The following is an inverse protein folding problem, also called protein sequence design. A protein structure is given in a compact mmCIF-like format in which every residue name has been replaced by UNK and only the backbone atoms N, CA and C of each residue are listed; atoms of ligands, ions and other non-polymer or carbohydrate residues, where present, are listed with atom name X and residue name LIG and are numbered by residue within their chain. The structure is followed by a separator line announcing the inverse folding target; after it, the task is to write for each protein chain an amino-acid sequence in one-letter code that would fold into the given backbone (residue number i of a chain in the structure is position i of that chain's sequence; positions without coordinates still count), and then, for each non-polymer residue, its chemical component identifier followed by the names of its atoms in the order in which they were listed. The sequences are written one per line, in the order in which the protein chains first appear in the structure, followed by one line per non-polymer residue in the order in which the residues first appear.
data_IF_009529586337
#
_entry.id   IF_009529586337
#
_cell.length_a   1.000
_cell.length_b   1.000
_cell.length_c   1.000
_cell.angle_alpha   90.00
_cell.angle_beta   90.00
_cell.angle_gamma   90.00
#
_symmetry.space_group_name_H-M   'P 1'
#
loop_
_entity.id
_entity.type
_entity.pdbx_description
1 polymer ?
#
# COMPACT_ATOMS: atom_id res chain seq x y z
N UNK A 1 22.68 -49.83 -46.09
CA UNK A 1 23.72 -49.63 -44.81
C UNK A 1 22.81 -49.08 -44.14
N UNK A 2 22.09 -50.06 -42.74
CA UNK A 2 21.31 -49.18 -41.72
C UNK A 2 22.55 -48.38 -40.24
N UNK A 3 21.51 -47.14 -40.39
CA UNK A 3 22.58 -46.21 -39.61
C UNK A 3 21.67 -46.89 -38.15
N UNK A 4 22.83 -46.62 -37.33
CA UNK A 4 22.62 -47.20 -35.71
C UNK A 4 21.72 -45.48 -35.19
N UNK A 5 20.54 -45.86 -34.80
CA UNK A 5 20.08 -44.86 -33.78
C UNK A 5 20.46 -45.17 -32.71
N UNK A 6 20.85 -43.87 -32.34
CA UNK A 6 21.17 -43.57 -30.77
C UNK A 6 19.81 -42.88 -30.04
N UNK A 7 19.10 -43.37 -29.67
CA UNK A 7 17.89 -42.49 -28.17
C UNK A 7 19.02 -42.00 -27.21
N UNK A 8 18.77 -40.54 -27.29
CA UNK A 8 19.37 -39.25 -26.56
C UNK A 8 18.24 -38.75 -25.55
N UNK A 9 18.50 -39.32 -24.09
CA UNK A 9 17.84 -38.86 -23.16
C UNK A 9 18.24 -37.97 -22.25
N UNK A 10 17.39 -37.06 -21.63
CA UNK A 10 18.02 -36.36 -21.18
C UNK A 10 17.94 -36.70 -19.34
N UNK A 11 19.46 -36.38 -19.22
CA UNK A 11 19.74 -36.62 -17.27
C UNK A 11 19.65 -35.49 -16.74
N UNK A 12 19.99 -35.72 -15.49
CA UNK A 12 19.86 -34.56 -14.22
C UNK A 12 18.89 -33.38 -14.27
N UNK A 13 17.35 -33.63 -14.93
CA UNK A 13 16.58 -32.95 -15.24
C UNK A 13 16.20 -31.92 -14.07
N UNK A 14 15.80 -32.29 -12.45
CA UNK A 14 16.09 -31.66 -11.14
C UNK A 14 17.60 -31.29 -11.10
N UNK A 15 17.44 -30.15 -10.46
CA UNK A 15 18.67 -29.58 -9.35
C UNK A 15 18.81 -29.95 -8.33
N UNK A 16 17.48 -30.80 -7.66
CA UNK A 16 17.54 -31.36 -6.20
C UNK A 16 17.06 -32.53 -6.77
N UNK A 17 17.61 -33.73 -6.01
CA UNK A 17 17.29 -35.07 -5.64
C UNK A 17 15.89 -35.35 -5.58
N UNK A 18 15.65 -36.18 -6.87
CA UNK A 18 14.12 -36.70 -6.59
C UNK A 18 13.96 -37.82 -6.09
N UNK A 19 12.85 -38.19 -4.85
CA UNK A 19 13.15 -39.76 -4.35
C UNK A 19 13.08 -40.43 -5.40
N UNK A 20 13.30 -41.82 -4.92
CA UNK A 20 13.97 -43.05 -5.47
C UNK A 20 12.95 -43.85 -5.90
N UNK A 21 11.52 -43.62 -5.37
CA UNK A 21 10.62 -44.12 -5.44
C UNK A 21 9.88 -43.75 -6.69
N UNK A 22 10.04 -42.43 -7.46
CA UNK A 22 9.48 -41.74 -8.63
C UNK A 22 9.77 -42.48 -9.76
N UNK A 23 8.76 -42.81 -10.75
CA UNK A 23 9.55 -43.33 -11.81
C UNK A 23 10.07 -42.54 -13.44
N UNK A 24 9.29 -41.62 -12.99
CA UNK A 24 9.53 -40.30 -14.28
C UNK A 24 10.11 -39.27 -13.70
N UNK A 25 11.14 -38.85 -13.88
CA UNK A 25 11.77 -37.89 -12.95
C UNK A 25 11.17 -36.58 -13.82
N UNK A 26 10.63 -36.53 -15.16
CA UNK A 26 10.44 -35.72 -15.93
C UNK A 26 9.11 -35.11 -15.45
N UNK A 27 8.17 -35.81 -15.11
CA UNK A 27 6.77 -35.49 -14.82
C UNK A 27 6.62 -34.84 -13.67
N UNK A 28 7.56 -35.74 -12.90
CA UNK A 28 7.61 -35.26 -11.14
C UNK A 28 8.35 -33.43 -11.38
N UNK A 29 9.19 -33.19 -11.96
CA UNK A 29 9.91 -31.64 -12.49
C UNK A 29 8.52 -30.91 -12.80
N UNK A 30 8.18 -31.08 -14.18
CA UNK A 30 7.03 -30.57 -14.67
C UNK A 30 5.51 -30.43 -13.77
N UNK A 31 5.23 -31.41 -12.90
CA UNK A 31 4.30 -30.85 -12.26
C UNK A 31 4.43 -30.28 -10.90
N UNK A 32 5.31 -30.45 -10.77
CA UNK A 32 6.65 -29.58 -9.35
C UNK A 32 6.63 -28.11 -9.52
N UNK A 33 6.99 -27.78 -10.68
CA UNK A 33 7.27 -26.18 -11.65
C UNK A 33 5.63 -26.03 -12.09
N UNK A 34 4.67 -26.91 -12.17
CA UNK A 34 3.19 -26.19 -12.19
C UNK A 34 2.22 -25.99 -11.22
N UNK A 35 2.70 -26.99 -10.47
CA UNK A 35 2.54 -26.04 -8.97
C UNK A 35 2.70 -24.73 -8.44
N UNK A 36 4.05 -25.01 -8.59
CA UNK A 36 4.87 -23.17 -8.23
C UNK A 36 4.41 -22.34 -9.22
N UNK A 37 4.22 -22.39 -10.35
CA UNK A 37 3.41 -21.65 -11.15
C UNK A 37 1.80 -21.04 -10.72
N UNK A 38 1.60 -22.03 -10.36
CA UNK A 38 0.16 -21.74 -9.59
C UNK A 38 0.03 -21.32 -8.73
N UNK A 39 1.20 -21.52 -7.51
CA UNK A 39 0.85 -20.44 -6.00
C UNK A 39 1.41 -19.30 -6.29
N UNK A 40 2.55 -18.91 -7.25
CA UNK A 40 3.07 -18.04 -7.49
C UNK A 40 2.06 -16.69 -8.51
N UNK A 41 0.65 -17.46 -9.34
CA UNK A 41 -0.06 -17.06 -9.83
C UNK A 41 -1.49 -16.45 -8.75
N UNK A 42 -1.55 -17.39 -7.81
CA UNK A 42 -2.52 -17.02 -6.37
C UNK A 42 -1.73 -15.68 -5.52
N UNK A 43 -0.27 -15.78 -5.28
CA UNK A 43 0.18 -14.75 -4.45
C UNK A 43 0.15 -13.74 -5.25
N UNK A 44 0.07 -13.22 -6.76
CA UNK A 44 0.22 -12.08 -7.34
C UNK A 44 -1.14 -11.52 -7.65
N UNK A 45 -2.79 -12.43 -7.75
CA UNK A 45 -3.89 -12.24 -7.36
C UNK A 45 -4.06 -11.68 -5.74
N UNK A 46 -3.55 -12.46 -4.90
CA UNK A 46 -3.65 -11.25 -3.38
C UNK A 46 -3.34 -9.97 -3.26
N UNK A 47 -1.60 -9.95 -4.22
CA UNK A 47 -0.89 -8.51 -4.16
C UNK A 47 -2.23 -7.26 -4.71
N UNK A 48 -2.45 -8.25 -6.17
CA UNK A 48 -3.30 -7.13 -6.93
C UNK A 48 -4.19 -6.78 -6.33
N UNK A 49 -5.20 -7.64 -5.70
CA UNK A 49 -6.22 -7.17 -4.67
C UNK A 49 -6.13 -6.31 -3.49
N UNK A 50 -5.21 -6.49 -2.87
CA UNK A 50 -4.46 -5.73 -1.89
C UNK A 50 -4.02 -4.06 -2.65
N UNK A 51 -3.46 -4.10 -3.48
CA UNK A 51 -3.33 -2.54 -4.47
C UNK A 51 -4.73 -2.16 -4.86
N UNK A 52 -5.85 -2.84 -5.39
CA UNK A 52 -6.75 -2.25 -6.09
C UNK A 52 -7.60 -1.82 -4.28
N UNK A 53 -7.58 -2.72 -3.80
CA UNK A 53 -8.33 -2.17 -2.28
C UNK A 53 -8.17 -0.78 -1.81
N UNK A 54 -6.60 -0.59 -1.44
CA UNK A 54 -5.88 0.96 -1.24
C UNK A 54 -6.62 1.80 -2.38
N UNK A 55 -6.18 1.43 -3.83
CA UNK A 55 -7.23 2.89 -4.72
C UNK A 55 -8.23 3.08 -4.63
N UNK A 56 -9.22 1.75 -4.31
CA UNK A 56 -10.50 2.21 -4.19
C UNK A 56 -10.80 3.31 -3.12
N UNK A 57 -10.01 2.50 -1.72
CA UNK A 57 -10.30 3.50 -0.59
C UNK A 57 -9.57 4.83 -0.76
N UNK A 58 -8.58 5.18 -1.27
CA UNK A 58 -8.08 6.68 -1.52
C UNK A 58 -9.32 7.30 -2.90
N UNK A 59 -9.72 6.66 -4.00
CA UNK A 59 -10.56 7.11 -5.17
C UNK A 59 -11.87 7.22 -4.14
N UNK A 60 -12.31 6.80 -3.31
CA UNK A 60 -13.64 7.00 -2.40
C UNK A 60 -13.51 8.24 -1.43
N UNK A 61 -12.15 8.56 -0.78
CA UNK A 61 -12.07 9.73 -0.28
C UNK A 61 -11.71 10.60 -0.80
N UNK A 62 -11.53 10.52 -2.36
CA UNK A 62 -11.30 11.91 -3.30
C UNK A 62 -12.86 12.00 -3.71
N UNK A 63 -13.49 10.38 -3.60
CA UNK A 63 -14.75 11.13 -4.11
C UNK A 63 -16.23 12.06 -2.98
N UNK A 64 -15.70 11.47 -1.87
CA UNK A 64 -16.37 12.25 -1.04
C UNK A 64 -16.31 13.80 -0.61
N UNK A 65 -14.37 14.17 -0.83
CA UNK A 65 -14.21 15.57 -0.96
C UNK A 65 -14.74 16.03 -1.92
N UNK A 66 -14.64 15.88 -3.42
CA UNK A 66 -15.57 16.11 -4.50
C UNK A 66 -17.00 16.30 -4.41
N UNK A 67 -17.97 15.70 -3.75
CA UNK A 67 -19.00 15.73 -3.43
C UNK A 67 -19.13 16.92 -2.40
N UNK A 68 -18.79 17.00 -1.51
CA UNK A 68 -18.15 17.95 -0.20
C UNK A 68 -18.00 19.34 -0.96
N UNK A 69 -17.21 19.66 -1.70
CA UNK A 69 -16.64 20.58 -2.77
C UNK A 69 -18.13 21.08 -3.37
N UNK A 70 -18.75 20.65 -4.24
CA UNK A 70 -19.73 20.93 -5.13
C UNK A 70 -20.43 21.30 -4.45
N UNK A 71 -20.86 20.50 -3.36
CA UNK A 71 -22.12 21.12 -2.57
C UNK A 71 -21.91 22.64 -2.14
N UNK A 72 -20.41 22.76 -1.51
CA UNK A 72 -20.05 24.70 -1.01
C UNK A 72 -19.73 25.23 -2.17
N UNK A 73 -19.73 24.98 -3.69
CA UNK A 73 -19.78 25.47 -4.56
C UNK A 73 -20.83 26.09 -5.22
N UNK A 74 -22.08 25.00 -5.08
CA UNK A 74 -23.90 25.21 -5.79
C UNK A 74 -24.23 26.42 -4.45
N UNK A 75 -23.96 26.16 -3.42
CA UNK A 75 -24.53 27.09 -2.45
C UNK A 75 -24.35 28.64 -2.77
N UNK A 76 -23.15 28.95 -2.81
CA UNK A 76 -23.32 30.51 -2.94
C UNK A 76 -23.22 30.93 -4.69
N UNK A 77 -23.76 30.01 -5.44
CA UNK A 77 -23.39 30.23 -6.95
C UNK A 77 -24.95 31.12 -7.04
N UNK A 78 -26.27 31.02 -6.63
CA UNK A 78 -27.23 32.02 -6.72
C UNK A 78 -26.75 33.01 -5.68
N UNK A 79 -26.01 33.33 -4.57
CA UNK A 79 -26.22 34.96 -4.24
C UNK A 79 -24.74 35.63 -4.81
N UNK A 80 -24.32 34.95 -5.72
CA UNK A 80 -23.04 35.52 -6.85
C UNK A 80 -23.68 35.93 -7.87
N UNK A 81 -24.54 35.41 -8.36
CA UNK A 81 -25.21 35.86 -9.90
C UNK A 81 -26.12 37.17 -9.31
N UNK A 82 -27.06 36.61 -8.04
CA UNK A 82 -27.59 38.12 -7.92
C UNK A 82 -27.36 39.05 -7.30
N UNK A 83 -25.82 38.60 -7.06
CA UNK A 83 -24.80 39.74 -6.44
C UNK A 83 -24.84 41.48 -7.24
N UNK A 84 -25.48 42.54 -7.07
CA UNK A 84 -25.15 43.71 -7.09
C UNK A 84 -24.38 44.68 -6.63
N UNK A 85 -22.88 45.26 -6.88
CA UNK A 85 -21.93 46.21 -6.31
C UNK A 85 -22.29 47.36 -6.39
N UNK A 86 -23.26 47.65 -7.24
CA UNK A 86 -23.78 49.04 -7.33
C UNK A 86 -25.01 49.34 -5.68
N UNK A 87 -25.72 48.66 -5.27
CA UNK A 87 -26.31 48.83 -4.29
C UNK A 87 -25.18 48.44 -3.25
N UNK A 88 -24.68 47.42 -2.96
CA UNK A 88 -23.98 47.26 -1.78
C UNK A 88 -22.57 48.20 -1.21
N UNK A 89 -23.01 48.95 0.07
CA UNK A 89 -22.30 49.75 0.69
C UNK A 89 -21.38 49.38 1.35
N UNK A 90 -20.49 49.71 1.22
CA UNK A 90 -18.71 48.83 2.66
C UNK A 90 -18.95 50.01 3.90
N UNK A 91 -19.07 49.76 4.72
CA UNK A 91 -18.71 50.07 6.16
C UNK A 91 -17.76 49.43 6.48
N UNK A 92 -16.60 51.08 6.98
CA UNK A 92 -15.31 50.53 7.42
C UNK A 92 -15.25 50.49 8.94
N UNK A 93 -16.20 50.44 9.46
CA UNK A 93 -16.37 49.68 11.23
C UNK A 93 -16.42 48.70 11.00
N UNK A 94 -17.29 47.72 10.69
CA UNK A 94 -17.22 46.34 9.66
C UNK A 94 -16.22 45.70 9.38
N UNK A 95 -15.46 46.12 8.52
CA UNK A 95 -14.24 45.75 8.47
C UNK A 95 -12.90 45.55 10.02
N UNK A 96 -13.12 47.18 10.47
CA UNK A 96 -12.47 46.60 11.42
C UNK A 96 -12.76 45.82 13.01
N UNK A 97 -13.89 45.53 13.24
CA UNK A 97 -14.35 44.63 13.72
C UNK A 97 -14.67 43.39 13.36
N UNK A 98 -14.24 42.78 12.17
CA UNK A 98 -14.22 41.39 11.55
C UNK A 98 -12.72 41.21 11.90
N UNK A 99 -12.23 39.72 11.87
CA UNK A 99 -11.18 38.95 11.61
C UNK A 99 -10.68 38.42 10.15
N UNK A 100 -10.04 38.83 9.95
CA UNK A 100 -9.08 39.00 8.66
C UNK A 100 -9.58 37.83 8.67
N UNK A 101 -9.88 36.88 7.27
CA UNK A 101 -9.72 35.58 6.52
C UNK A 101 -8.15 35.11 6.98
N UNK A 102 -8.29 33.38 7.06
CA UNK A 102 -7.08 32.82 7.12
C UNK A 102 -7.28 31.52 6.47
N UNK A 103 -6.85 31.27 5.41
CA UNK A 103 -6.33 29.95 5.09
C UNK A 103 -5.87 29.05 5.96
N UNK A 104 -6.09 27.56 5.83
CA UNK A 104 -5.45 26.66 6.67
C UNK A 104 -4.27 26.17 5.51
N UNK A 105 -3.04 26.04 6.32
CA UNK A 105 -2.31 25.40 5.46
C UNK A 105 -1.60 24.17 6.11
N UNK A 106 -1.85 23.20 6.31
CA UNK A 106 -1.30 21.98 6.70
C UNK A 106 -0.26 21.51 6.12
N UNK A 107 0.58 21.02 6.98
CA UNK A 107 2.11 21.07 6.79
C UNK A 107 2.27 19.49 7.48
N UNK A 108 2.12 18.26 6.46
CA UNK A 108 2.14 16.84 7.24
C UNK A 108 3.42 16.53 7.56
N UNK A 109 3.19 16.03 8.62
CA UNK A 109 4.65 15.36 9.56
C UNK A 109 4.82 14.34 9.79
N UNK A 110 5.38 13.51 9.70
CA UNK A 110 5.77 12.05 10.24
C UNK A 110 5.57 11.11 9.25
N UNK A 111 5.39 11.90 8.13
CA UNK A 111 5.06 10.48 6.94
C UNK A 111 5.58 9.42 6.41
N UNK A 112 6.32 9.45 7.18
CA UNK A 112 7.35 7.85 7.49
C UNK A 112 7.24 7.60 9.23
N UNK A 113 5.86 6.62 9.49
CA UNK A 113 6.03 6.84 10.95
C UNK A 113 5.46 5.11 11.02
N UNK A 114 5.15 4.09 11.96
CA UNK A 114 4.86 2.33 11.74
C UNK A 114 4.03 2.25 11.56
N UNK A 115 3.12 3.18 11.55
CA UNK A 115 1.38 2.54 11.20
C UNK A 115 1.42 2.77 9.62
N UNK A 116 2.53 3.38 8.95
CA UNK A 116 2.46 3.54 7.10
C UNK A 116 3.56 2.71 6.97
N UNK A 117 4.21 2.34 7.11
CA UNK A 117 5.06 1.10 7.13
C UNK A 117 4.52 -0.24 7.05
N UNK A 118 5.29 -1.49 6.01
CA UNK A 118 4.49 -2.64 5.74
C UNK A 118 5.00 -3.51 7.32
N UNK A 119 4.02 -3.51 8.01
CA UNK A 119 3.83 -4.26 8.79
C UNK A 119 3.68 -5.37 9.20
N UNK A 120 3.49 -6.42 7.68
CA UNK A 120 3.45 -7.74 7.71
C UNK A 120 4.57 -8.29 7.30
N UNK A 121 5.85 -7.52 6.51
CA UNK A 121 7.38 -7.68 6.51
C UNK A 121 7.45 -8.27 7.84
N UNK A 122 7.26 -6.76 8.49
CA UNK A 122 8.45 -6.48 10.24
C UNK A 122 7.37 -7.56 10.70
N UNK A 123 6.47 -7.66 10.91
CA UNK A 123 6.16 -9.18 11.63
C UNK A 123 6.88 -10.16 11.48
N UNK A 124 6.89 -10.40 10.59
CA UNK A 124 7.91 -11.93 10.06
C UNK A 124 9.89 -11.85 10.07
N UNK A 125 10.24 -10.68 10.25
CA UNK A 125 11.56 -10.64 10.93
C UNK A 125 11.78 -11.27 12.10
N UNK A 126 13.19 -11.45 11.70
CA UNK A 126 13.67 -11.20 13.71
C UNK A 126 13.58 -10.45 14.16
N UNK A 127 12.78 -11.09 15.87
CA UNK A 127 12.42 -10.24 16.25
C UNK A 127 14.15 -9.48 17.27
N UNK A 128 13.96 -8.28 17.88
CA UNK A 128 15.30 -7.79 18.92
C UNK A 128 15.12 -8.39 19.87
N UNK A 129 16.47 -8.77 20.59
CA UNK A 129 17.22 -9.43 21.81
C UNK A 129 16.24 -8.81 22.75
N UNK A 130 15.84 -9.96 23.93
CA UNK A 130 14.63 -9.60 24.89
C UNK A 130 15.72 -8.26 25.83
N UNK A 131 16.28 -7.26 25.55
CA UNK A 131 16.99 -6.44 26.20
C UNK A 131 16.45 -5.77 27.29
N UNK A 132 15.29 -5.67 26.94
CA UNK A 132 14.28 -4.83 27.72
C UNK A 132 14.40 -5.73 29.10
N UNK A 133 14.47 -7.58 29.22
CA UNK A 133 14.46 -7.93 30.66
C UNK A 133 15.81 -7.41 31.50
N UNK A 134 16.80 -6.52 31.09
CA UNK A 134 18.06 -6.41 31.75
C UNK A 134 17.60 -5.07 31.64
N UNK A 135 16.77 -4.13 31.99
CA UNK A 135 16.38 -3.11 32.22
C UNK A 135 15.97 -2.63 33.81
N UNK A 136 15.25 -3.85 34.42
CA UNK A 136 16.13 -3.96 35.91
C UNK A 136 16.88 -4.05 36.59
N UNK A 137 18.13 -3.84 36.01
CA UNK A 137 19.05 -4.14 36.23
C UNK A 137 20.40 -3.04 35.38
N UNK A 138 19.49 -1.91 35.21
CA UNK A 138 20.40 -0.87 34.75
C UNK A 138 20.43 0.12 36.02
N UNK A 139 21.93 0.30 36.27
CA UNK A 139 22.55 1.31 37.34
C UNK A 139 22.02 2.60 36.70
N UNK A 140 20.51 2.70 37.80
CA UNK A 140 20.53 4.27 38.06
C UNK A 140 21.53 4.85 38.36
N UNK A 141 21.89 5.91 37.74
CA UNK A 141 23.07 7.29 38.38
C UNK A 141 21.60 7.86 38.98
N UNK A 142 21.68 8.10 39.79
CA UNK A 142 21.02 9.38 40.55
C UNK A 142 21.65 10.46 40.30
N UNK A 143 21.27 11.36 39.06
CA UNK A 143 22.05 12.72 39.44
C UNK A 143 20.95 13.54 39.21
#
# INVERSE_FOLDING_TARGET
MPFNKRTVEPINLSQVQVPNDIPNELECVTNHALANVMRQLSSLSSLAQDLFNELITDAGHIFQRTETLHGRIERPKLKVTQFDSNIEEVIIQDVNNRKPFVSVTRIDQQVVNRAIMLESLYEQAEPEPALHLLNPYRLVFLN
#
